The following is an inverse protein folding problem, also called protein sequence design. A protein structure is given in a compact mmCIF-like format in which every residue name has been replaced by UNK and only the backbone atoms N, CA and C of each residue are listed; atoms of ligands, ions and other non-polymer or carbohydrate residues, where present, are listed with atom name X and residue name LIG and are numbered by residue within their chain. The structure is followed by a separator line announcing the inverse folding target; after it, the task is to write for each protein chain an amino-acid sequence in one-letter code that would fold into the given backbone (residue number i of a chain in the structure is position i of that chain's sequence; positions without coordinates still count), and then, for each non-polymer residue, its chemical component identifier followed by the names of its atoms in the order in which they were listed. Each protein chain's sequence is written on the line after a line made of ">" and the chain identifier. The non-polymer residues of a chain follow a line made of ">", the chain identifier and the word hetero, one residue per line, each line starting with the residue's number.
data_IF_993730345439
#
_entry.id   IF_993730345439
#
_cell.length_a   1.000
_cell.length_b   1.000
_cell.length_c   1.000
_cell.angle_alpha   90.00
_cell.angle_beta   90.00
_cell.angle_gamma   90.00
#
_symmetry.space_group_name_H-M   'P 1'
#
loop_
_entity.id
_entity.type
_entity.pdbx_description
1 polymer ?
#
# COMPACT_ATOMS: atom_id res chain seq x y z
N UNK A 1 4.17 2.45 9.62
CA UNK A 1 3.06 1.48 8.60
C UNK A 1 4.14 0.43 8.85
N UNK A 2 3.75 -0.61 8.17
CA UNK A 2 4.92 -2.30 7.77
C UNK A 2 4.27 -2.16 6.39
N UNK A 3 5.29 -2.83 6.01
CA UNK A 3 5.14 -3.13 4.53
C UNK A 3 5.57 -4.37 4.07
N UNK A 4 5.31 -5.82 3.54
CA UNK A 4 6.04 -6.73 3.27
C UNK A 4 5.54 -7.85 2.57
N UNK A 5 6.03 -8.65 2.21
CA UNK A 5 5.67 -9.82 1.38
C UNK A 5 6.00 -10.82 2.03
N UNK A 6 4.82 -12.09 2.45
CA UNK A 6 5.27 -13.63 2.66
C UNK A 6 4.71 -14.38 1.59
N UNK A 7 5.52 -15.09 1.02
CA UNK A 7 5.10 -16.03 -0.17
C UNK A 7 5.15 -17.16 0.68
N UNK A 8 6.01 -17.80 1.84
CA UNK A 8 6.00 -19.15 2.72
C UNK A 8 6.31 -18.67 4.22
N UNK A 9 5.76 -19.23 5.25
CA UNK A 9 6.55 -18.51 6.65
C UNK A 9 7.96 -18.76 6.79
N UNK A 10 8.33 -17.89 6.95
CA UNK A 10 9.98 -17.66 7.01
C UNK A 10 10.56 -16.86 6.19
N UNK A 11 10.06 -16.88 4.85
CA UNK A 11 10.36 -15.89 3.63
C UNK A 11 9.64 -14.45 3.28
N UNK A 12 10.03 -13.74 4.36
CA UNK A 12 9.56 -12.21 4.24
C UNK A 12 10.56 -11.27 3.52
N UNK A 13 9.50 -10.81 2.48
CA UNK A 13 10.22 -9.86 1.47
C UNK A 13 10.13 -8.40 1.76
N UNK A 14 10.77 -7.19 2.07
CA UNK A 14 10.40 -5.69 2.27
C UNK A 14 10.27 -4.75 1.10
N UNK A 15 9.80 -5.41 -0.10
CA UNK A 15 10.04 -4.18 -1.29
C UNK A 15 9.86 -2.71 -0.94
N UNK A 16 9.57 -2.33 -0.05
CA UNK A 16 9.71 -0.64 0.27
C UNK A 16 10.74 -0.49 1.32
N UNK A 17 11.21 -1.57 1.75
CA UNK A 17 12.34 -1.42 2.80
C UNK A 17 11.77 -1.62 4.10
N UNK A 18 12.39 -1.64 5.42
CA UNK A 18 11.71 -1.53 6.46
C UNK A 18 11.17 -0.60 7.16
N UNK A 19 11.10 0.81 6.50
CA UNK A 19 10.47 1.39 7.29
C UNK A 19 9.88 2.84 5.77
N UNK A 20 9.11 1.73 5.60
CA UNK A 20 7.88 2.40 4.15
C UNK A 20 7.08 3.86 5.14
N UNK A 21 7.24 4.28 4.05
CA UNK A 21 6.21 5.64 4.57
C UNK A 21 5.01 5.84 3.22
N UNK A 22 3.97 6.16 3.87
CA UNK A 22 2.47 6.31 3.01
C UNK A 22 1.42 6.56 3.43
N UNK A 23 0.54 6.71 2.84
CA UNK A 23 -1.09 6.36 3.36
C UNK A 23 -2.18 5.18 2.99
N UNK A 24 -2.98 5.10 3.32
CA UNK A 24 -3.87 4.68 3.34
C UNK A 24 -5.70 5.47 3.60
N UNK A 25 -6.01 6.23 2.66
CA UNK A 25 -7.11 6.92 2.96
C UNK A 25 -8.56 6.12 2.40
N UNK A 26 -9.02 6.30 3.81
CA UNK A 26 -10.84 5.18 3.47
C UNK A 26 -11.62 7.05 3.46
N UNK A 27 -12.58 7.08 2.64
CA UNK A 27 -13.14 8.16 3.32
C UNK A 27 -15.22 7.89 2.87
N UNK A 28 -15.72 8.38 4.14
CA UNK A 28 -17.05 8.36 4.19
C UNK A 28 -18.08 8.29 2.89
N UNK A 29 -17.31 9.06 1.98
CA UNK A 29 -18.25 9.13 0.13
C UNK A 29 -17.43 7.48 -0.24
N UNK A 30 -16.71 6.11 -0.13
CA UNK A 30 -16.72 5.13 -0.48
C UNK A 30 -14.78 5.25 -1.03
N UNK A 31 -14.69 6.48 -1.43
CA UNK A 31 -13.46 6.38 -1.70
C UNK A 31 -12.03 5.76 -1.38
N UNK A 32 -11.31 5.38 -2.10
CA UNK A 32 -9.70 4.87 -1.63
C UNK A 32 -8.73 6.08 -2.20
N UNK A 33 -8.01 6.02 -1.69
CA UNK A 33 -6.57 6.73 -2.48
C UNK A 33 -5.37 6.29 -1.68
N UNK A 34 -4.20 5.27 -1.91
CA UNK A 34 -3.62 4.15 -1.49
C UNK A 34 -1.94 4.81 -2.26
N UNK A 35 -1.23 5.36 -1.31
CA UNK A 35 0.08 5.54 -1.77
C UNK A 35 1.34 5.13 -0.69
N UNK A 36 2.39 4.60 -0.83
CA UNK A 36 3.74 3.78 -0.33
C UNK A 36 4.53 3.77 -1.37
N UNK A 37 5.31 4.32 -0.29
CA UNK A 37 6.79 4.49 -1.05
C UNK A 37 7.85 3.75 0.05
N UNK A 38 9.04 3.23 -0.65
CA UNK A 38 10.67 3.39 0.20
C UNK A 38 10.53 4.52 1.32
N UNK A 39 11.00 5.00 1.93
CA UNK A 39 11.35 6.08 3.03
C UNK A 39 12.82 6.26 1.95
N UNK A 40 13.00 7.74 1.46
CA UNK A 40 14.15 8.58 0.74
C UNK A 40 15.26 7.92 1.45
N UNK A 41 16.34 7.26 0.91
CA UNK A 41 17.46 7.30 1.48
C UNK A 41 18.10 8.53 1.67
N UNK A 42 18.60 8.63 3.24
CA UNK A 42 19.47 10.20 3.15
C UNK A 42 20.48 10.04 1.79
N UNK A 43 20.26 10.99 0.72
CA UNK A 43 21.08 11.20 -0.01
C UNK A 43 20.85 10.40 -1.64
N UNK A 44 21.71 10.26 -2.45
CA UNK A 44 20.82 9.60 -3.94
C UNK A 44 20.18 10.67 -4.59
N UNK A 45 18.67 11.45 -3.99
CA UNK A 45 17.53 11.79 -4.59
C UNK A 45 17.77 13.42 -4.24
N UNK A 46 18.94 13.89 -3.86
CA UNK A 46 19.48 15.21 -4.20
C UNK A 46 19.39 16.03 -4.87
N UNK A 47 18.73 15.76 -6.23
CA UNK A 47 18.79 16.70 -7.96
C UNK A 47 16.94 17.07 -7.82
N UNK A 48 16.40 18.42 -7.62
CA UNK A 48 15.40 18.87 -7.54
C UNK A 48 14.61 18.32 -8.71
N UNK A 49 15.11 17.75 -10.04
CA UNK A 49 14.72 16.79 -11.41
C UNK A 49 15.22 15.76 -11.62
N UNK A 50 14.38 14.68 -12.07
CA UNK A 50 14.69 13.47 -12.61
C UNK A 50 14.37 13.39 -13.94
N UNK A 51 15.07 13.44 -15.39
CA UNK A 51 14.17 13.33 -16.78
C UNK A 51 13.21 12.23 -16.50
N UNK A 52 12.13 12.03 -17.06
CA UNK A 52 11.28 10.96 -17.39
C UNK A 52 12.28 9.61 -17.76
N UNK A 53 13.17 9.21 -18.28
CA UNK A 53 13.33 8.30 -18.93
C UNK A 53 14.46 7.90 -17.44
N UNK A 54 14.68 8.71 -16.45
CA UNK A 54 15.35 8.63 -15.16
C UNK A 54 14.60 7.63 -14.14
N UNK A 55 13.16 7.48 -14.54
CA UNK A 55 12.03 7.57 -13.68
C UNK A 55 11.85 6.88 -13.11
N UNK A 56 12.21 5.55 -14.00
CA UNK A 56 12.35 3.79 -14.12
C UNK A 56 12.39 3.63 -12.60
N UNK A 57 14.20 3.93 -12.32
CA UNK A 57 14.17 3.47 -10.50
C UNK A 57 13.52 3.97 -9.25
N UNK A 58 12.67 5.61 -9.78
CA UNK A 58 11.39 5.99 -8.86
C UNK A 58 10.18 5.03 -8.78
N UNK A 59 9.47 4.05 -9.61
CA UNK A 59 8.42 3.32 -9.61
C UNK A 59 8.70 2.18 -9.09
N UNK A 60 10.36 1.69 -8.73
CA UNK A 60 10.38 0.44 -8.22
C UNK A 60 10.76 0.73 -7.25
N UNK A 61 10.28 2.05 -6.57
CA UNK A 61 10.13 2.20 -4.52
C UNK A 61 8.81 2.73 -4.26
N UNK A 62 8.09 3.10 -5.31
CA UNK A 62 6.41 3.56 -5.11
C UNK A 62 5.52 2.89 -5.28
N UNK A 63 4.08 2.30 -4.93
CA UNK A 63 3.30 2.46 -5.30
C UNK A 63 2.20 2.94 -5.03
N UNK A 64 1.22 3.60 -5.79
CA UNK A 64 0.01 3.98 -5.63
C UNK A 64 -1.26 3.38 -6.34
N UNK A 65 -2.73 3.57 -5.85
CA UNK A 65 -3.82 3.65 -6.96
C UNK A 65 -4.74 4.07 -5.84
N UNK A 66 -6.04 4.81 -6.91
CA UNK A 66 -7.21 4.56 -6.05
C UNK A 66 -8.33 4.52 -7.01
N UNK A 67 -9.51 4.67 -6.43
CA UNK A 67 -10.75 4.13 -6.68
C UNK A 67 -11.48 4.22 -5.86
N UNK A 68 -12.85 3.22 -5.66
CA UNK A 68 -13.96 3.14 -4.55
C UNK A 68 -13.42 1.58 -4.16
N UNK A 69 -14.10 1.80 -2.56
CA UNK A 69 -14.28 0.65 -2.17
C UNK A 69 -15.40 0.20 -1.38
N UNK A 70 -15.64 -1.04 -1.04
CA UNK A 70 -16.76 -1.90 -0.53
C UNK A 70 -16.80 -2.26 0.51
N UNK A 71 -17.04 -2.76 1.45
CA UNK A 71 -17.00 -3.72 2.59
C UNK A 71 -17.77 -4.82 2.75
N UNK A 72 -17.33 -5.69 1.96
CA UNK A 72 -18.52 -6.92 1.98
C UNK A 72 -18.84 -8.11 2.81
N UNK A 73 -17.54 -7.99 3.78
CA UNK A 73 -18.34 -8.68 5.25
C UNK A 73 -17.19 -8.30 6.17
N UNK A 74 -17.24 -8.87 7.37
CA UNK A 74 -16.69 -8.32 8.78
C UNK A 74 -14.87 -8.21 8.29
N UNK A 75 -14.30 -9.06 7.38
CA UNK A 75 -13.01 -9.20 7.71
C UNK A 75 -12.28 -9.15 6.09
N UNK A 76 -13.29 -8.71 4.87
CA UNK A 76 -12.91 -8.32 3.34
C UNK A 76 -13.77 -7.06 3.03
N UNK A 77 -12.51 -6.14 2.29
CA UNK A 77 -13.29 -4.94 1.78
C UNK A 77 -12.62 -5.31 0.34
N UNK A 78 -13.27 -4.80 -0.83
CA UNK A 78 -13.12 -4.82 -1.97
C UNK A 78 -13.05 -3.59 -2.68
N UNK A 79 -11.48 -3.07 -3.08
CA UNK A 79 -11.28 -2.22 -3.96
C UNK A 79 -11.55 -2.29 -5.32
N UNK A 80 -12.39 -1.14 -6.18
CA UNK A 80 -12.53 -1.54 -7.19
C UNK A 80 -11.13 -0.43 -7.83
N UNK A 81 -10.23 -0.47 -8.22
CA UNK A 81 -9.54 0.25 -8.83
C UNK A 81 -9.80 0.95 -10.14
N UNK A 82 -9.38 2.27 -9.80
CA UNK A 82 -9.55 3.50 -11.17
C UNK A 82 -8.38 3.89 -11.98
N UNK A 83 -7.17 3.69 -11.12
CA UNK A 83 -6.16 4.35 -11.78
C UNK A 83 -4.61 4.25 -10.91
N UNK A 84 -3.67 3.98 -10.85
CA UNK A 84 -2.34 3.66 -10.27
C UNK A 84 -1.13 3.16 -10.96
N UNK A 85 -0.12 2.50 -10.29
CA UNK A 85 1.00 2.43 -11.13
C UNK A 85 1.20 0.94 -11.38
N UNK A 86 -0.07 0.24 -10.66
CA UNK A 86 -0.19 -1.36 -11.16
C UNK A 86 -0.88 -1.13 -12.01
N UNK A 87 -0.44 -1.86 -13.29
CA UNK A 87 -1.34 -1.95 -14.30
C UNK A 87 -2.32 -2.98 -14.34
N UNK A 88 -2.17 -4.08 -13.97
CA UNK A 88 -3.18 -5.20 -13.67
C UNK A 88 -4.18 -4.70 -12.75
N UNK A 89 -3.91 -4.28 -12.18
CA UNK A 89 -5.34 -3.56 -10.85
C UNK A 89 -6.32 -2.84 -11.28
N UNK A 90 -5.46 -2.15 -12.95
CA UNK A 90 -6.44 -0.62 -13.59
C UNK A 90 -7.50 -1.81 -13.73
N UNK A 91 -8.67 -1.53 -13.27
CA UNK A 91 -10.19 -1.83 -13.87
C UNK A 91 -10.73 -2.84 -13.37
N UNK A 92 -10.12 -3.54 -12.46
CA UNK A 92 -10.50 -4.89 -11.66
C UNK A 92 -10.72 -4.72 -10.25
N UNK A 93 -11.37 -5.31 -9.62
CA UNK A 93 -11.88 -5.53 -8.24
C UNK A 93 -10.92 -6.46 -7.46
N UNK A 94 -10.71 -6.19 -6.48
CA UNK A 94 -8.96 -6.16 -5.55
C UNK A 94 -9.80 -6.68 -4.06
N UNK A 95 -10.23 -7.91 -3.56
CA UNK A 95 -10.41 -8.32 -2.82
C UNK A 95 -9.32 -8.36 -1.58
N UNK A 96 -9.28 -7.61 -0.38
CA UNK A 96 -8.50 -7.53 0.53
C UNK A 96 -9.09 -7.83 1.74
N UNK A 97 -8.36 -9.04 2.56
CA UNK A 97 -8.83 -9.27 4.01
C UNK A 97 -8.00 -8.40 4.63
N UNK A 98 -8.99 -7.93 5.72
CA UNK A 98 -8.48 -6.88 6.71
C UNK A 98 -8.92 -7.43 7.97
N UNK A 99 -8.72 -6.75 9.42
CA UNK A 99 -8.33 -6.75 10.65
C UNK A 99 -8.10 -5.27 11.38
N UNK A 100 -9.14 -4.75 12.02
CA UNK A 100 -8.85 -3.62 12.58
C UNK A 100 -8.94 -3.93 14.05
N UNK A 101 -7.64 -3.21 15.22
CA UNK A 101 -7.30 -3.84 16.32
C UNK A 101 -6.80 -2.44 17.28
N UNK A 102 -7.80 -1.81 17.48
CA UNK A 102 -7.15 -0.54 18.43
C UNK A 102 -6.94 0.36 17.07
N UNK A 103 -5.95 1.44 17.12
CA UNK A 103 -5.50 1.82 16.14
C UNK A 103 -5.05 1.42 15.06
N UNK A 104 -4.57 -0.21 14.87
CA UNK A 104 -4.10 -0.66 13.80
C UNK A 104 -5.03 -1.72 12.95
N UNK A 105 -4.93 -0.98 11.28
CA UNK A 105 -5.09 -1.81 10.50
C UNK A 105 -4.27 -2.98 10.06
N UNK A 106 -4.40 -3.96 9.56
CA UNK A 106 -3.52 -4.95 8.85
C UNK A 106 -4.87 -5.38 7.82
N UNK A 107 -3.95 -5.42 6.47
CA UNK A 107 -4.67 -5.26 5.15
C UNK A 107 -3.73 -6.39 4.17
N UNK A 108 -4.42 -7.17 3.74
CA UNK A 108 -3.71 -8.12 2.83
C UNK A 108 -3.45 -9.35 3.77
N UNK A 109 -3.18 -10.59 2.81
CA UNK A 109 -2.69 -11.59 3.72
C UNK A 109 -3.50 -12.33 4.29
N UNK A 110 -3.44 -13.57 5.32
CA UNK A 110 -4.03 -14.81 5.74
C UNK A 110 -3.52 -14.06 7.17
N UNK A 111 -4.17 -14.10 8.08
CA UNK A 111 -4.49 -14.19 9.48
C UNK A 111 -2.91 -15.44 9.70
N UNK A 112 -2.25 -15.53 10.55
CA UNK A 112 -1.38 -14.42 11.42
C UNK A 112 -0.53 -13.72 10.54
N UNK A 113 -0.36 -13.55 9.31
CA UNK A 113 1.09 -13.45 8.67
C UNK A 113 1.16 -12.10 7.57
N UNK A 114 -0.30 -11.44 8.08
CA UNK A 114 -0.77 -9.96 7.25
C UNK A 114 0.52 -8.95 8.25
N UNK A 115 1.59 -8.63 7.49
CA UNK A 115 3.00 -7.75 7.85
C UNK A 115 2.69 -6.46 7.28
N UNK A 116 1.60 -6.22 6.34
CA UNK A 116 0.79 -4.81 6.23
C UNK A 116 0.07 -4.11 7.01
N UNK A 117 0.40 -3.68 7.84
CA UNK A 117 0.19 -3.07 9.20
C UNK A 117 0.12 -1.20 9.18
N UNK A 118 -0.89 -0.69 9.01
CA UNK A 118 -1.21 0.70 9.12
C UNK A 118 -1.93 1.30 10.74
N UNK A 119 -0.99 2.40 11.09
CA UNK A 119 -1.56 2.88 11.96
C UNK A 119 -2.24 4.40 11.96
N UNK A 120 -3.93 4.43 12.48
CA UNK A 120 -4.32 5.36 12.62
C UNK A 120 -3.41 6.63 12.83
N UNK A 121 -3.50 7.69 11.87
CA UNK A 121 -2.71 9.16 11.89
C UNK A 121 -4.32 10.09 12.60
N UNK A 122 -3.51 10.66 14.34
CA UNK A 122 -4.13 11.17 15.11
C UNK A 122 -4.01 12.64 14.43
N UNK A 123 -4.88 13.03 14.49
CA UNK A 123 -5.36 15.10 14.59
C UNK A 123 -5.24 15.68 15.52
#
# INVERSE_FOLDING_TARGET
>A
MEFCNVDTPGDTTYPLGRRPIGFFIYDPAGNLSIQAMRAAPSGAFMRDSIPLGGMAELLSWYFGYFGTYTITSDSTVVHRVRGGTIPSYIGTDQPRNYWIRGDTLSIGGGEPWSCRKLVRVRS
#
